data_IF_018641745509
#
_entry.id   IF_018641745509
#
_cell.length_a   1.000
_cell.length_b   1.000
_cell.length_c   1.000
_cell.angle_alpha   90.00
_cell.angle_beta   90.00
_cell.angle_gamma   90.00
#
_symmetry.space_group_name_H-M   'P 1'
#
loop_
_entity.id
_entity.type
_entity.pdbx_description
1 polymer ?
#
# COMPACT_ATOMS: atom_id res chain seq x y z
N UNK A 1 -19.67 7.50 8.25
CA UNK A 1 -18.76 6.25 8.82
C UNK A 1 -18.71 5.27 7.37
N UNK A 2 -18.21 5.67 6.60
CA UNK A 2 -18.99 4.56 4.72
C UNK A 2 -18.17 3.82 5.05
N UNK A 3 -17.14 3.21 5.62
CA UNK A 3 -16.42 1.99 5.52
C UNK A 3 -15.98 1.83 7.09
N UNK A 4 -15.95 0.55 7.82
CA UNK A 4 -15.61 0.40 8.70
C UNK A 4 -14.14 -1.73 8.40
N UNK A 5 -13.85 -1.50 8.86
CA UNK A 5 -12.73 -2.58 8.59
C UNK A 5 -12.07 -2.96 6.91
N UNK A 6 -11.61 -2.35 6.48
CA UNK A 6 -11.38 -2.37 5.01
C UNK A 6 -9.84 -2.93 4.76
N UNK A 7 -9.43 -3.38 3.53
CA UNK A 7 -8.23 -3.45 3.15
C UNK A 7 -8.16 -2.48 1.99
N UNK A 8 -6.74 -2.31 2.16
CA UNK A 8 -6.39 -1.19 1.03
C UNK A 8 -5.82 -2.19 -0.16
N UNK A 9 -6.34 -1.51 -1.55
CA UNK A 9 -5.14 -2.79 -2.56
C UNK A 9 -5.25 -1.48 -3.45
N UNK A 10 -3.65 -2.03 -3.61
CA UNK A 10 -2.93 -0.94 -4.87
C UNK A 10 -2.36 -1.76 -6.03
N UNK A 11 -3.09 -2.42 -6.91
CA UNK A 11 -2.88 -2.46 -7.95
C UNK A 11 -2.14 -2.15 -9.28
N UNK A 12 -1.88 -2.73 -10.40
CA UNK A 12 -1.80 -2.06 -11.69
C UNK A 12 -2.68 -2.77 -12.74
N UNK A 13 -3.87 -2.60 -13.67
CA UNK A 13 -4.13 -3.33 -14.05
C UNK A 13 -3.57 -3.71 -15.54
N UNK A 14 -3.96 -5.14 -16.11
CA UNK A 14 -2.75 -5.37 -16.96
C UNK A 14 -3.20 -5.24 -17.90
N UNK A 15 -3.75 -4.38 -18.35
CA UNK A 15 -4.30 -3.17 -19.81
C UNK A 15 -2.93 -2.44 -19.40
N UNK A 16 -2.50 -1.71 -18.82
CA UNK A 16 -1.64 -0.87 -18.79
C UNK A 16 -0.10 -1.24 -18.84
N UNK A 17 0.21 -0.11 -19.42
CA UNK A 17 2.32 -0.16 -19.88
C UNK A 17 3.01 -0.25 -18.75
N UNK A 18 3.31 -0.92 -18.10
CA UNK A 18 3.89 -1.20 -16.66
C UNK A 18 5.22 -0.55 -16.65
N UNK A 19 5.88 0.21 -18.15
CA UNK A 19 7.07 0.93 -18.05
C UNK A 19 6.73 2.38 -17.67
N UNK A 20 5.28 2.91 -17.68
CA UNK A 20 5.03 4.16 -17.08
C UNK A 20 4.35 4.36 -16.13
N UNK A 21 3.13 3.06 -15.92
CA UNK A 21 2.20 3.12 -14.90
C UNK A 21 2.21 2.16 -14.01
N UNK A 22 3.32 1.81 -13.38
CA UNK A 22 3.56 1.09 -11.60
C UNK A 22 3.12 1.90 -10.75
N UNK A 23 1.87 1.25 -9.92
CA UNK A 23 1.68 1.91 -8.84
C UNK A 23 2.74 2.07 -7.70
N UNK A 24 2.67 3.23 -7.08
CA UNK A 24 3.62 3.93 -6.02
C UNK A 24 3.43 3.91 -4.52
N UNK A 25 3.03 2.91 -3.44
CA UNK A 25 3.33 3.00 -2.05
C UNK A 25 4.31 4.23 -1.42
N UNK A 26 4.34 5.13 -0.17
CA UNK A 26 5.13 5.95 0.65
C UNK A 26 4.56 6.02 1.38
N UNK A 27 5.33 6.97 2.24
CA UNK A 27 4.90 7.51 4.28
C UNK A 27 3.54 7.83 3.91
N UNK A 28 2.92 8.66 3.07
CA UNK A 28 1.81 9.63 2.93
C UNK A 28 0.88 8.36 2.94
N UNK A 29 1.06 7.30 1.94
CA UNK A 29 -0.08 6.26 1.96
C UNK A 29 -0.49 5.59 3.61
N UNK A 30 0.58 5.34 4.01
CA UNK A 30 0.31 4.75 5.39
C UNK A 30 -0.04 5.69 6.58
N UNK A 31 0.59 6.82 6.16
CA UNK A 31 -0.37 8.15 7.44
C UNK A 31 -1.95 8.49 7.06
N UNK A 32 -2.11 8.04 5.87
CA UNK A 32 -3.49 7.84 5.38
C UNK A 32 -4.44 6.59 5.58
N UNK A 33 -3.58 5.48 5.69
CA UNK A 33 -4.57 4.25 6.04
C UNK A 33 -4.65 4.28 7.92
N UNK A 34 -3.45 4.75 8.47
CA UNK A 34 -3.73 5.12 9.72
C UNK A 34 -5.00 6.02 9.94
N UNK A 35 -5.26 7.37 9.53
CA UNK A 35 -6.36 8.04 9.67
C UNK A 35 -8.14 7.71 9.73
N UNK A 36 -7.48 6.95 8.41
CA UNK A 36 -8.88 5.60 7.77
C UNK A 36 -9.29 4.68 8.22
N UNK A 37 -8.07 4.42 9.39
CA UNK A 37 -8.26 2.95 10.65
C UNK A 37 -8.16 1.70 9.70
N UNK A 38 -7.49 2.06 8.27
CA UNK A 38 -6.90 0.19 8.17
C UNK A 38 -5.86 -0.36 8.47
N UNK A 39 -5.89 -1.49 8.40
CA UNK A 39 -5.21 -1.93 8.76
C UNK A 39 -4.29 -2.75 8.11
N UNK A 40 -4.55 -3.46 6.94
CA UNK A 40 -4.26 -3.83 5.57
C UNK A 40 -3.78 -3.49 4.45
N UNK A 41 -2.26 -3.23 3.87
CA UNK A 41 -2.49 -2.31 2.01
C UNK A 41 -1.92 -3.88 1.68
N UNK A 42 -2.52 -4.26 0.91
CA UNK A 42 -2.08 -5.28 -0.36
C UNK A 42 -1.62 -4.81 -1.54
N UNK A 43 -0.74 -4.98 -2.44
CA UNK A 43 0.43 -4.17 -3.24
C UNK A 43 0.63 -5.72 -4.26
N UNK A 44 0.56 -5.40 -5.69
CA UNK A 44 1.49 -6.15 -6.44
C UNK A 44 2.60 -6.51 -6.22
N UNK A 45 2.80 -7.79 -6.15
CA UNK A 45 4.45 -7.98 -6.06
C UNK A 45 5.40 -7.87 -6.79
N UNK A 46 6.33 -7.52 -6.73
CA UNK A 46 7.05 -7.04 -7.70
C UNK A 46 6.81 -5.88 -8.98
N UNK A 47 5.34 -5.60 -8.90
CA UNK A 47 4.81 -4.46 -9.88
C UNK A 47 4.64 -3.73 -8.95
N UNK A 48 5.02 -3.15 -7.69
CA UNK A 48 4.45 -1.68 -6.97
C UNK A 48 6.11 -1.09 -6.75
N UNK A 49 5.82 0.43 -6.92
CA UNK A 49 7.36 0.64 -6.15
C UNK A 49 6.86 1.27 -4.75
N UNK A 50 7.95 1.15 -3.74
CA UNK A 50 7.64 1.74 -2.35
C UNK A 50 9.14 2.78 -2.25
N UNK A 51 8.64 4.01 -2.03
CA UNK A 51 9.31 5.04 -1.88
C UNK A 51 9.77 5.19 -0.26
N UNK A 52 11.06 4.92 -0.29
CA UNK A 52 12.07 4.47 1.23
C UNK A 52 11.13 3.99 1.95
N UNK A 53 11.38 2.81 1.16
CA UNK A 53 11.13 0.99 2.12
C UNK A 53 11.18 0.96 3.38
N UNK A 54 12.09 0.93 3.59
CA UNK A 54 12.55 0.99 5.36
C UNK A 54 11.94 1.76 6.02
N UNK A 55 11.46 3.33 5.71
CA UNK A 55 10.58 3.51 6.63
C UNK A 55 9.34 3.72 6.51
N UNK A 56 8.72 3.29 5.27
CA UNK A 56 7.36 2.81 5.20
C UNK A 56 7.34 1.40 5.82
N UNK A 57 8.28 0.26 5.95
CA UNK A 57 7.86 -0.84 6.77
C UNK A 57 8.40 -0.34 8.13
N UNK A 58 9.35 0.79 8.74
CA UNK A 58 9.10 0.97 10.15
C UNK A 58 7.55 1.59 10.58
N UNK A 59 6.88 2.03 9.76
CA UNK A 59 5.63 3.21 10.24
C UNK A 59 4.46 1.89 10.22
N UNK A 60 4.96 1.13 9.31
CA UNK A 60 4.08 0.05 9.52
C UNK A 60 4.03 -0.76 10.75
N UNK A 61 4.83 -1.22 11.25
CA UNK A 61 5.32 -1.41 11.93
C UNK A 61 4.71 -1.61 13.16
N UNK A 62 5.19 0.11 13.59
CA UNK A 62 4.83 1.15 14.84
C UNK A 62 3.36 0.87 14.43
N UNK A 63 2.17 1.12 13.49
CA UNK A 63 1.17 1.31 13.44
C UNK A 63 0.09 0.03 13.19
N UNK A 64 0.73 -1.09 13.48
CA UNK A 64 -0.02 -2.37 13.43
C UNK A 64 -0.80 -2.34 12.08
N UNK A 65 0.08 -1.83 10.86
CA UNK A 65 -0.51 -2.10 9.83
C UNK A 65 0.53 -3.47 8.93
N UNK A 66 -0.14 -4.19 8.44
CA UNK A 66 0.19 -5.33 7.45
C UNK A 66 0.55 -4.72 5.67
N UNK A 67 1.38 -5.04 5.64
CA UNK A 67 1.88 -5.08 4.30
C UNK A 67 1.87 -5.93 3.53
N UNK A 68 0.87 -6.67 2.71
CA UNK A 68 1.10 -8.09 1.69
C UNK A 68 1.60 -7.89 0.12
N UNK A 69 2.33 -8.14 0.06
CA UNK A 69 2.45 -8.74 -1.55
C UNK A 69 1.80 -9.59 -1.93
N UNK A 70 0.59 -9.78 -2.98
CA UNK A 70 0.00 -10.29 -3.97
C UNK A 70 0.97 -11.13 -5.29
N UNK A 71 1.09 -11.93 -5.27
CA UNK A 71 1.58 -12.60 -6.99
C UNK A 71 0.40 -12.62 -7.98
#
# INVERSE_FOLDING_TARGET
>A
KYCEDFVFIKGCSDKKDTRFDLPIIGIKTIRNLIRTRSKVIAVKATKTIILNKEKVIKECFKNKIKLVGIR
#
